data_IF_566652221862
#
_entry.id   IF_566652221862
#
_cell.length_a   1.000
_cell.length_b   1.000
_cell.length_c   1.000
_cell.angle_alpha   90.00
_cell.angle_beta   90.00
_cell.angle_gamma   90.00
#
_symmetry.space_group_name_H-M   'P 1'
#
loop_
_entity.id
_entity.type
_entity.pdbx_description
1 polymer ?
#
# COMPACT_ATOMS: atom_id res chain seq x y z
N UNK A 1 -1.61 12.61 -9.19
CA UNK A 1 -1.87 12.37 -7.78
C UNK A 1 -0.45 12.71 -7.18
N UNK A 2 -0.22 13.23 -6.48
CA UNK A 2 0.61 13.64 -5.22
C UNK A 2 1.40 12.16 -4.50
N UNK A 3 2.17 11.93 -4.08
CA UNK A 3 2.62 10.39 -2.98
C UNK A 3 2.08 10.72 -1.63
N UNK A 4 2.03 12.32 -1.05
CA UNK A 4 0.99 12.41 0.17
C UNK A 4 -0.57 11.84 -0.08
N UNK A 5 -1.05 12.18 -1.02
CA UNK A 5 -2.49 11.70 -1.19
C UNK A 5 -2.78 10.69 -1.62
N UNK A 6 -1.79 9.79 -1.97
CA UNK A 6 -1.83 8.13 -1.74
C UNK A 6 -1.51 7.93 -0.87
N UNK A 7 -0.42 8.39 0.32
CA UNK A 7 -0.35 7.91 1.71
C UNK A 7 -1.84 8.49 2.21
N UNK A 8 -2.29 9.66 2.36
CA UNK A 8 -3.83 9.87 3.01
C UNK A 8 -4.62 8.74 2.63
N UNK A 9 -4.61 7.97 1.14
CA UNK A 9 -5.74 7.03 1.02
C UNK A 9 -5.54 5.07 1.34
N UNK A 10 -3.99 5.35 1.42
CA UNK A 10 -3.89 4.13 2.15
C UNK A 10 -4.10 4.29 3.13
N UNK A 11 -3.51 4.76 4.50
CA UNK A 11 -3.88 5.19 5.57
C UNK A 11 -5.26 4.08 6.46
N UNK A 12 -6.34 4.80 5.48
CA UNK A 12 -7.75 4.07 6.17
C UNK A 12 -7.72 2.35 5.14
N UNK A 13 -6.88 1.87 4.57
CA UNK A 13 -7.04 0.74 3.94
C UNK A 13 -6.24 -0.47 5.08
N UNK A 14 -5.04 0.51 5.31
CA UNK A 14 -4.05 -0.37 6.48
C UNK A 14 -4.76 -0.14 8.14
N UNK A 15 -5.52 1.23 8.25
CA UNK A 15 -6.36 0.72 9.25
C UNK A 15 -7.31 -0.62 9.08
N UNK A 16 -8.13 -0.33 8.32
CA UNK A 16 -8.75 -1.28 8.00
C UNK A 16 -9.03 -2.88 7.98
N UNK A 17 -7.43 -3.04 7.49
CA UNK A 17 -6.96 -4.62 7.55
C UNK A 17 -5.83 -5.25 8.76
N UNK A 18 -5.38 -3.72 9.33
CA UNK A 18 -4.09 -4.36 10.36
C UNK A 18 -4.56 -3.51 11.55
N UNK A 19 -5.45 -2.57 11.79
CA UNK A 19 -5.54 -1.68 13.16
C UNK A 19 -4.72 -0.99 13.35
N UNK A 20 -4.18 -0.89 12.19
CA UNK A 20 -2.41 0.39 12.99
C UNK A 20 -2.50 1.63 13.96
N UNK A 21 -3.87 1.58 14.23
CA UNK A 21 -3.87 2.64 15.73
C UNK A 21 -3.24 3.80 15.35
N UNK A 22 -2.27 4.28 15.51
CA UNK A 22 -1.40 5.78 15.64
C UNK A 22 -0.28 5.54 15.04
N UNK A 23 0.09 4.60 14.09
CA UNK A 23 0.79 4.52 13.53
C UNK A 23 0.91 4.84 12.18
N UNK A 24 1.54 5.82 11.51
CA UNK A 24 1.64 6.97 10.59
C UNK A 24 2.24 6.19 9.42
N UNK A 25 1.68 5.72 8.04
CA UNK A 25 2.42 5.25 7.17
C UNK A 25 3.88 6.06 6.02
N UNK A 26 4.85 5.79 6.59
CA UNK A 26 6.09 6.12 5.76
C UNK A 26 6.15 5.47 4.35
N UNK A 27 7.51 6.02 3.99
CA UNK A 27 8.14 5.46 2.51
C UNK A 27 8.65 3.68 2.86
N UNK A 28 9.50 3.92 4.55
CA UNK A 28 10.09 2.82 5.22
C UNK A 28 9.02 1.82 6.19
N UNK A 29 7.92 2.19 5.74
CA UNK A 29 7.01 1.34 6.56
C UNK A 29 7.07 -0.03 6.27
N UNK A 30 7.64 -1.39 6.88
CA UNK A 30 7.18 -2.58 6.15
C UNK A 30 6.27 -3.27 6.78
N UNK A 31 6.14 -4.34 6.33
CA UNK A 31 5.69 -5.92 6.89
C UNK A 31 6.03 -5.92 8.63
N UNK A 32 7.59 -5.69 8.90
CA UNK A 32 7.56 -5.77 10.40
C UNK A 32 7.19 -4.92 11.55
N UNK A 33 7.20 -3.71 10.83
CA UNK A 33 6.54 -2.47 11.94
C UNK A 33 5.09 -2.24 11.47
N UNK A 34 4.43 -3.24 10.98
CA UNK A 34 2.46 -3.24 10.94
C UNK A 34 2.57 -4.99 11.72
N UNK A 35 1.43 -4.91 13.01
CA UNK A 35 0.84 -6.14 13.52
C UNK A 35 0.45 -6.75 12.40
N UNK A 36 0.02 -7.85 12.63
CA UNK A 36 -0.93 -8.94 11.38
C UNK A 36 -0.48 -8.69 9.87
N UNK A 37 0.83 -8.17 9.45
CA UNK A 37 1.02 -7.99 8.20
C UNK A 37 1.77 -9.24 7.83
N UNK A 38 0.97 -10.25 7.31
CA UNK A 38 1.42 -11.53 6.87
C UNK A 38 1.00 -11.95 5.72
N UNK A 39 1.93 -12.84 5.11
CA UNK A 39 1.21 -13.29 3.22
C UNK A 39 -0.16 -12.86 2.76
N UNK A 40 -1.30 -13.24 4.08
CA UNK A 40 -2.43 -13.18 3.28
C UNK A 40 -3.20 -11.50 3.57
N UNK A 41 -2.84 -11.11 4.65
CA UNK A 41 -3.25 -9.94 4.64
C UNK A 41 -2.34 -9.09 3.71
N UNK A 42 -1.23 -9.10 3.29
CA UNK A 42 -0.91 -8.49 2.27
C UNK A 42 -1.42 -8.55 0.67
N UNK A 43 -2.32 -9.76 0.30
CA UNK A 43 -2.83 -9.97 -0.21
C UNK A 43 -4.01 -9.45 -0.47
N UNK A 44 -4.72 -9.24 1.03
CA UNK A 44 -5.75 -8.58 0.93
C UNK A 44 -5.54 -6.94 0.52
N UNK A 45 -4.34 -6.23 1.50
CA UNK A 45 -4.24 -4.98 1.07
C UNK A 45 -4.01 -4.88 -0.56
N UNK A 46 -3.14 -5.89 -1.27
CA UNK A 46 -3.34 -5.34 -2.89
C UNK A 46 -4.44 -5.48 -3.15
N UNK A 47 -5.63 -6.02 -3.05
CA UNK A 47 -6.66 -6.00 -3.94
C UNK A 47 -7.25 -4.88 -2.82
N UNK A 48 -7.22 -4.98 -2.05
CA UNK A 48 -8.32 -3.33 -1.15
C UNK A 48 -7.57 -2.00 -2.05
N UNK A 49 -6.37 -1.58 -2.42
CA UNK A 49 -5.91 -1.21 -3.38
C UNK A 49 -5.85 -0.59 -4.80
N UNK A 50 -6.12 -1.74 -5.51
CA UNK A 50 -6.08 -1.74 -6.47
C UNK A 50 -7.77 -1.46 -6.42
N UNK A 51 -8.62 -1.77 -5.54
CA UNK A 51 -9.97 -1.33 -6.00
C UNK A 51 -10.21 0.30 -5.93
N UNK A 52 -9.69 0.82 -4.55
CA UNK A 52 -9.75 1.86 -4.19
C UNK A 52 -9.28 2.55 -5.38
N UNK A 53 -7.89 2.61 -5.79
CA UNK A 53 -7.12 3.23 -6.99
C UNK A 53 -7.87 3.09 -8.10
N UNK A 54 -8.23 2.13 -8.27
CA UNK A 54 -8.95 1.04 -9.92
C UNK A 54 -8.04 1.20 -10.66
N UNK A 55 -6.77 0.55 -10.04
CA UNK A 55 -5.66 0.32 -10.79
C UNK A 55 -5.41 -1.48 -10.51
N UNK A 56 -4.30 -1.91 -11.44
CA UNK A 56 -4.21 -3.08 -11.28
C UNK A 56 -2.19 -3.51 -11.45
N UNK A 57 -1.78 -4.57 -10.36
CA UNK A 57 -1.01 -4.84 -10.29
C UNK A 57 -0.65 -6.20 -11.16
N UNK A 58 0.47 -6.56 -11.86
CA UNK A 58 0.69 -7.88 -12.08
C UNK A 58 1.85 -8.74 -11.19
N UNK A 59 1.48 -10.03 -10.68
CA UNK A 59 2.30 -10.73 -9.58
C UNK A 59 3.69 -10.03 -9.60
N UNK A 60 4.72 -9.95 -10.87
CA UNK A 60 5.94 -9.48 -10.74
C UNK A 60 5.99 -8.03 -9.97
N UNK A 61 5.15 -7.33 -10.35
CA UNK A 61 5.25 -6.20 -9.53
C UNK A 61 4.73 -6.10 -8.31
N UNK A 62 4.04 -6.99 -7.53
CA UNK A 62 4.05 -7.10 -6.20
C UNK A 62 4.84 -8.14 -5.39
N UNK A 63 5.02 -8.80 -6.34
CA UNK A 63 6.38 -9.36 -5.79
C UNK A 63 7.85 -8.36 -5.14
N UNK A 64 7.84 -7.41 -5.77
CA UNK A 64 8.74 -6.28 -5.84
C UNK A 64 8.51 -5.32 -4.57
N UNK A 65 7.48 -5.32 -3.94
CA UNK A 65 7.37 -4.56 -2.78
C UNK A 65 7.64 -4.89 -1.87
N UNK A 66 8.71 -4.21 -1.16
CA UNK A 66 9.45 -4.04 0.21
C UNK A 66 8.22 -3.27 1.18
N UNK A 67 8.31 -2.30 0.65
CA UNK A 67 7.85 -1.18 1.59
C UNK A 67 6.78 -0.35 1.25
N UNK A 68 5.58 0.32 1.54
CA UNK A 68 4.72 0.98 1.38
C UNK A 68 5.22 2.02 0.47
N UNK A 69 6.48 2.58 0.94
CA UNK A 69 6.80 4.06 -0.66
C UNK A 69 6.81 2.69 -2.03
N UNK A 70 7.81 2.02 -2.05
CA UNK A 70 7.47 1.25 -2.91
C UNK A 70 5.73 0.94 -3.71
N UNK A 71 5.28 0.41 -3.14
CA UNK A 71 3.45 0.55 -2.99
C UNK A 71 3.10 2.12 -3.70
N UNK A 72 3.18 3.06 -2.97
CA UNK A 72 3.00 4.14 -3.67
C UNK A 72 3.50 4.55 -4.64
N UNK A 73 4.88 4.70 -4.81
CA UNK A 73 5.48 4.80 -6.55
C UNK A 73 5.04 3.80 -7.42
N UNK A 74 4.55 3.08 -7.20
CA UNK A 74 4.05 1.33 -8.01
C UNK A 74 2.68 2.38 -8.36
N UNK A 75 1.82 2.88 -7.02
CA UNK A 75 0.22 3.00 -7.43
C UNK A 75 0.44 4.55 -8.43
N UNK A 76 1.36 5.36 -8.19
CA UNK A 76 1.42 6.80 -8.65
C UNK A 76 2.60 6.65 -10.15
N UNK A 77 3.16 5.60 -10.69
CA UNK A 77 3.14 4.90 -12.14
C UNK A 77 1.58 4.66 -13.05
N UNK A 78 1.03 3.82 -12.09
CA UNK A 78 0.03 3.52 -12.57
C UNK A 78 -1.23 4.58 -12.81
N UNK A 79 -1.08 5.19 -12.19
CA UNK A 79 -2.11 7.01 -12.11
C UNK A 79 -1.09 7.37 -13.17
N UNK A 80 -0.31 8.08 -13.59
CA UNK A 80 0.42 8.20 -14.53
C UNK A 80 0.81 9.75 -14.34
N UNK A 81 1.13 9.52 -12.79
CA UNK A 81 2.14 10.61 -12.24
C UNK A 81 3.59 10.38 -12.41
N UNK A 82 3.91 10.70 -13.22
CA UNK A 82 5.61 10.53 -13.74
C UNK A 82 6.55 12.29 -13.49
#
# INVERSE_FOLDING_TARGET
MTEQMIYSQLQPIFDDLFDTGDLALAADTTADDVDGWDSLNHVMLILAVQKRFKVKFSAAEISGLENVGALVALIGKKLGTA
#
